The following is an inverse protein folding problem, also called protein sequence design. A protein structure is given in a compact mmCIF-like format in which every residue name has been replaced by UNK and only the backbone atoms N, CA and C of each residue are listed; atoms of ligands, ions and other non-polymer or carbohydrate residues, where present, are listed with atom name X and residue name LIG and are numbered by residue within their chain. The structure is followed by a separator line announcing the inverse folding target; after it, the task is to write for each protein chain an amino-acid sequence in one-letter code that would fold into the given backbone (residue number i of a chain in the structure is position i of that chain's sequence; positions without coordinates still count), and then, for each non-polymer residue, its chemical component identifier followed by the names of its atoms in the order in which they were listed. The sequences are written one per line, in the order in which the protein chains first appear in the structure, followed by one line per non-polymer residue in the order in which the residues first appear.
data_IF_369507588092
#
_entry.id   IF_369507588092
#
_cell.length_a   1.000
_cell.length_b   1.000
_cell.length_c   1.000
_cell.angle_alpha   90.00
_cell.angle_beta   90.00
_cell.angle_gamma   90.00
#
_symmetry.space_group_name_H-M   'P 1'
#
loop_
_entity.id
_entity.type
_entity.pdbx_description
1 polymer ?
#
# COMPACT_ATOMS: atom_id res chain seq x y z
N UNK A 1 -40.43 3.45 -15.67
CA UNK A 1 -39.18 2.33 -15.65
C UNK A 1 -38.57 1.65 -17.17
N UNK A 2 -37.35 2.09 -16.66
CA UNK A 2 -36.34 2.42 -18.04
C UNK A 2 -35.43 0.70 -18.00
N UNK A 3 -36.41 0.29 -19.02
CA UNK A 3 -34.99 -1.00 -19.08
C UNK A 3 -33.45 -0.89 -19.32
N UNK A 4 -33.28 -1.41 -18.33
CA UNK A 4 -31.52 -1.77 -19.03
C UNK A 4 -31.31 -2.98 -19.84
N UNK A 5 -31.05 -3.17 -20.66
CA UNK A 5 -30.42 -4.31 -21.36
C UNK A 5 -29.43 -4.23 -21.13
N UNK A 6 -29.15 -5.12 -20.77
CA UNK A 6 -27.27 -5.50 -20.34
C UNK A 6 -26.98 -6.00 -21.55
N UNK A 7 -25.89 -5.22 -22.17
CA UNK A 7 -24.52 -5.30 -22.77
C UNK A 7 -23.79 -6.46 -22.27
N UNK A 8 -23.81 -7.33 -23.52
CA UNK A 8 -23.52 -8.73 -23.15
C UNK A 8 -22.12 -8.72 -23.97
N UNK A 9 -21.12 -7.64 -24.03
CA UNK A 9 -19.90 -8.01 -24.08
C UNK A 9 -19.32 -9.42 -24.11
N UNK A 10 -19.32 -10.41 -25.09
CA UNK A 10 -19.10 -11.26 -25.11
C UNK A 10 -17.42 -11.08 -25.43
N UNK A 11 -16.48 -10.71 -24.82
CA UNK A 11 -14.68 -10.92 -25.27
C UNK A 11 -14.27 -11.97 -24.73
N UNK A 12 -13.90 -12.70 -25.62
CA UNK A 12 -13.27 -14.19 -25.41
C UNK A 12 -13.09 -14.62 -24.66
N UNK A 13 -13.28 -14.91 -23.64
CA UNK A 13 -12.84 -16.21 -22.46
C UNK A 13 -11.56 -17.02 -22.60
N UNK A 14 -10.64 -16.48 -22.56
CA UNK A 14 -9.44 -17.20 -22.29
C UNK A 14 -9.34 -17.74 -20.92
N UNK A 15 -9.46 -18.56 -20.77
CA UNK A 15 -9.92 -19.53 -19.34
C UNK A 15 -8.24 -20.17 -18.78
N UNK A 16 -7.37 -19.14 -18.48
CA UNK A 16 -6.53 -19.36 -17.64
C UNK A 16 -5.72 -18.54 -16.56
N UNK A 17 -6.22 -17.76 -16.01
CA UNK A 17 -5.26 -16.23 -15.30
C UNK A 17 -6.15 -15.75 -14.16
N UNK A 18 -7.45 -16.11 -13.37
CA UNK A 18 -7.93 -16.13 -12.44
C UNK A 18 -8.90 -16.80 -12.32
N UNK A 19 -9.19 -17.63 -10.66
CA UNK A 19 -9.73 -18.53 -10.42
C UNK A 19 -10.87 -18.55 -9.43
N UNK A 20 -10.61 -16.59 -8.76
CA UNK A 20 -11.45 -16.39 -7.59
C UNK A 20 -11.78 -14.71 -8.03
N UNK A 21 -13.16 -15.13 -7.85
CA UNK A 21 -13.85 -13.74 -7.52
C UNK A 21 -13.73 -12.77 -5.96
N UNK A 22 -12.82 -11.99 -6.42
CA UNK A 22 -12.56 -11.02 -5.02
C UNK A 22 -13.19 -10.09 -4.73
N UNK A 23 -13.81 -9.28 -5.63
CA UNK A 23 -14.76 -8.11 -5.79
C UNK A 23 -15.34 -8.17 -7.09
N UNK A 24 -17.00 -7.25 -6.87
CA UNK A 24 -17.77 -6.62 -7.37
C UNK A 24 -17.61 -5.35 -7.63
N UNK A 25 -17.48 -4.71 -8.89
CA UNK A 25 -18.14 -3.12 -8.93
C UNK A 25 -19.57 -2.61 -9.63
N UNK A 26 -20.34 -2.17 -8.78
CA UNK A 26 -21.49 -1.69 -8.96
C UNK A 26 -21.37 -0.51 -9.67
N UNK A 27 -22.46 0.06 -9.92
CA UNK A 27 -22.53 1.58 -10.62
C UNK A 27 -21.74 1.76 -11.31
N UNK A 28 -21.23 1.71 -12.15
CA UNK A 28 -20.36 1.58 -13.39
C UNK A 28 -20.12 2.53 -13.84
N UNK A 29 -18.93 3.61 -14.38
CA UNK A 29 -18.87 4.61 -15.15
C UNK A 29 -17.67 4.52 -16.41
N UNK A 30 -17.88 4.40 -17.22
CA UNK A 30 -16.09 4.37 -17.89
C UNK A 30 -16.00 5.36 -18.37
N UNK A 31 -14.53 6.02 -18.62
CA UNK A 31 -14.19 7.58 -19.15
C UNK A 31 -13.04 7.55 -19.82
N UNK A 32 -12.33 8.36 -20.67
CA UNK A 32 -11.22 8.40 -20.52
C UNK A 32 -10.16 9.03 -19.94
N UNK A 33 -8.92 7.89 -20.23
CA UNK A 33 -7.80 7.78 -19.40
C UNK A 33 -6.83 8.63 -20.36
N UNK A 34 -7.20 9.69 -19.88
CA UNK A 34 -6.47 11.27 -20.10
C UNK A 34 -4.46 11.06 -19.76
N UNK A 35 -4.04 9.84 -20.20
CA UNK A 35 -2.81 9.62 -19.51
C UNK A 35 -1.64 10.96 -18.81
N UNK A 36 -1.36 11.18 -20.18
CA UNK A 36 -0.21 12.97 -20.23
C UNK A 36 -0.90 13.61 -19.06
N UNK A 37 -1.90 14.23 -19.26
CA UNK A 37 -2.89 15.18 -18.17
C UNK A 37 -2.77 14.31 -17.11
N UNK A 38 -3.20 13.00 -16.79
CA UNK A 38 -3.28 12.48 -15.34
C UNK A 38 -1.25 12.42 -14.55
N UNK A 39 -0.47 12.31 -15.72
CA UNK A 39 0.64 12.30 -15.30
C UNK A 39 1.39 13.45 -14.70
N UNK A 40 1.09 14.22 -15.89
CA UNK A 40 1.28 15.75 -15.18
C UNK A 40 0.99 16.26 -14.03
N UNK A 41 -0.31 16.35 -13.82
CA UNK A 41 -1.10 16.39 -12.75
C UNK A 41 -0.55 16.43 -11.77
N UNK A 42 -0.23 14.56 -11.73
CA UNK A 42 -0.01 13.83 -10.44
C UNK A 42 1.32 13.93 -9.93
N UNK A 43 2.28 14.14 -10.88
CA UNK A 43 4.01 13.71 -10.52
C UNK A 43 4.37 15.45 -11.09
N UNK A 44 3.89 16.40 -11.67
CA UNK A 44 4.46 17.89 -12.29
C UNK A 44 5.21 17.76 -12.93
N UNK A 45 5.12 16.74 -13.66
CA UNK A 45 6.36 16.50 -14.85
C UNK A 45 5.80 15.14 -16.02
N UNK A 46 5.91 14.70 -16.88
CA UNK A 46 5.79 13.77 -18.11
C UNK A 46 6.90 13.60 -18.63
N UNK A 47 8.06 13.55 -17.59
CA UNK A 47 9.25 12.88 -18.01
C UNK A 47 9.18 11.56 -18.45
N UNK A 48 10.08 11.03 -19.12
CA UNK A 48 10.29 9.54 -19.18
C UNK A 48 10.56 8.84 -17.91
N UNK A 49 10.66 7.19 -17.79
CA UNK A 49 11.64 6.65 -16.62
C UNK A 49 10.60 7.00 -15.22
N UNK A 50 9.99 7.13 -14.81
CA UNK A 50 9.00 7.58 -13.72
C UNK A 50 8.58 6.49 -13.19
N UNK A 51 9.36 5.17 -12.17
CA UNK A 51 9.04 3.69 -12.44
C UNK A 51 7.34 3.53 -12.44
N UNK A 52 6.68 4.44 -11.29
CA UNK A 52 5.60 4.30 -11.14
C UNK A 52 4.03 4.50 -12.25
N UNK A 53 4.40 5.26 -13.23
CA UNK A 53 4.04 5.80 -14.92
C UNK A 53 4.37 4.65 -15.59
N UNK A 54 5.81 3.88 -15.97
CA UNK A 54 5.95 2.87 -16.28
C UNK A 54 5.46 2.02 -16.26
N UNK A 55 5.19 1.37 -14.71
CA UNK A 55 4.36 0.17 -14.49
C UNK A 55 3.26 -0.19 -14.67
N UNK A 56 2.42 1.45 -14.22
CA UNK A 56 0.85 1.45 -14.29
C UNK A 56 -0.06 2.02 -15.38
N UNK A 57 0.75 3.16 -15.80
CA UNK A 57 0.42 4.10 -16.30
C UNK A 57 0.60 4.07 -18.38
N UNK A 58 1.45 4.22 -18.37
CA UNK A 58 2.18 3.89 -19.56
C UNK A 58 1.38 2.72 -20.41
N UNK A 59 1.73 1.35 -20.16
CA UNK A 59 1.10 0.23 -20.96
C UNK A 59 -0.51 -0.27 -20.66
N UNK A 60 -0.95 1.16 -19.49
CA UNK A 60 -2.72 0.92 -19.36
C UNK A 60 -3.45 0.49 -20.09
N UNK A 61 -4.43 0.80 -20.26
CA UNK A 61 -5.78 0.92 -21.13
C UNK A 61 -6.39 2.29 -21.22
N UNK A 62 -6.73 3.04 -21.94
CA UNK A 62 -7.11 4.11 -22.58
C UNK A 62 -8.05 4.71 -21.85
N UNK A 63 -8.62 3.50 -21.38
CA UNK A 63 -10.11 3.94 -20.24
C UNK A 63 -10.49 3.76 -18.98
N UNK A 64 -10.60 4.28 -18.10
CA UNK A 64 -11.18 4.09 -16.63
C UNK A 64 -12.71 3.72 -16.54
N UNK A 65 -12.41 2.92 -15.37
CA UNK A 65 -13.62 2.53 -15.00
C UNK A 65 -13.72 2.85 -13.58
N UNK A 66 -14.79 3.45 -12.91
CA UNK A 66 -15.26 3.95 -11.91
C UNK A 66 -16.56 3.29 -11.51
N UNK A 67 -17.13 2.95 -9.93
CA UNK A 67 -17.99 2.86 -9.64
C UNK A 67 -17.65 2.23 -8.41
N UNK A 68 -18.78 1.36 -8.04
CA UNK A 68 -18.88 1.17 -6.17
C UNK A 68 -18.57 -0.17 -6.26
N UNK A 69 -17.14 -0.41 -5.57
CA UNK A 69 -16.33 -1.25 -5.45
C UNK A 69 -16.78 -1.93 -4.35
N UNK A 70 -17.38 -3.38 -4.09
CA UNK A 70 -18.06 -4.32 -2.95
C UNK A 70 -16.48 -5.37 -3.07
N UNK A 71 -15.92 -5.12 -1.89
CA UNK A 71 -14.79 -6.68 -1.92
C UNK A 71 -15.50 -7.64 -0.91
N UNK A 72 -15.34 -9.13 -1.74
CA UNK A 72 -16.01 -10.56 -0.74
C UNK A 72 -15.19 -10.47 0.11
N UNK A 73 -13.63 -10.65 -0.11
CA UNK A 73 -13.09 -11.40 0.99
C UNK A 73 -11.85 -10.29 0.93
N UNK A 74 -11.45 -10.31 2.46
CA UNK A 74 -10.49 -9.93 2.37
C UNK A 74 -9.34 -10.34 1.83
N UNK A 75 -8.43 -8.89 1.67
CA UNK A 75 -7.34 -9.16 0.87
C UNK A 75 -6.10 -9.89 1.34
N UNK A 76 -5.54 -11.12 1.10
CA UNK A 76 -4.39 -11.71 1.74
C UNK A 76 -3.03 -11.82 0.47
N UNK A 77 -1.98 -12.01 1.36
CA UNK A 77 -1.12 -11.95 0.48
C UNK A 77 -0.24 -13.44 0.66
N UNK A 78 -0.69 -14.06 1.70
CA UNK A 78 0.39 -15.57 1.37
C UNK A 78 1.90 -15.26 1.87
N UNK A 79 2.53 -14.19 2.02
CA UNK A 79 3.57 -14.07 2.29
C UNK A 79 4.28 -13.96 3.53
N UNK A 80 3.68 -14.18 4.08
CA UNK A 80 4.15 -14.46 6.10
C UNK A 80 4.24 -13.29 6.82
N UNK A 81 3.96 -11.73 6.07
CA UNK A 81 3.58 -10.40 6.48
C UNK A 81 1.92 -10.09 6.95
N UNK A 82 0.73 -10.76 6.61
CA UNK A 82 -0.23 -10.78 6.50
C UNK A 82 -0.81 -9.94 7.76
N UNK A 83 -0.37 -10.85 9.10
CA UNK A 83 0.05 -10.21 10.56
C UNK A 83 -0.12 -8.58 10.92
N UNK A 84 0.62 -7.81 10.13
CA UNK A 84 1.09 -6.83 9.92
C UNK A 84 0.49 -6.03 9.06
N UNK A 85 -0.75 -6.43 8.55
CA UNK A 85 -1.53 -5.63 7.35
C UNK A 85 -2.84 -5.69 7.56
N UNK A 86 -2.62 -4.41 9.15
CA UNK A 86 -3.71 -4.17 9.74
C UNK A 86 -4.78 -3.27 9.37
N UNK A 87 -6.39 -3.57 9.47
CA UNK A 87 -7.16 -2.33 8.70
C UNK A 87 -7.12 -1.32 9.50
N UNK A 88 -7.56 0.04 9.08
CA UNK A 88 -7.94 1.32 9.98
C UNK A 88 -8.66 1.06 11.36
N UNK A 89 -9.54 -0.08 10.90
CA UNK A 89 -10.14 -0.62 12.50
C UNK A 89 -9.65 -0.87 13.38
N UNK A 90 -9.04 -2.20 13.05
CA UNK A 90 -8.04 -3.13 13.68
C UNK A 90 -6.99 -1.97 14.39
N UNK A 91 -6.35 -1.25 13.71
CA UNK A 91 -5.33 0.04 13.67
C UNK A 91 -5.81 0.72 15.34
N UNK A 92 -6.81 1.22 14.94
CA UNK A 92 -7.98 2.07 16.31
C UNK A 92 -8.31 1.09 17.33
N UNK A 93 -8.45 0.02 17.08
CA UNK A 93 -8.53 -1.19 18.11
C UNK A 93 -7.65 -1.78 19.18
N UNK A 94 -6.46 -1.25 18.29
CA UNK A 94 -5.22 -1.80 19.12
C UNK A 94 -4.29 -0.18 19.58
N UNK A 95 -4.80 0.81 19.39
CA UNK A 95 -4.88 2.35 20.18
C UNK A 95 -5.83 2.33 21.25
N UNK A 96 -7.04 2.01 21.10
CA UNK A 96 -7.70 2.07 22.35
C UNK A 96 -7.50 0.72 23.24
N UNK A 97 -6.83 -0.47 22.99
CA UNK A 97 -6.50 -1.38 23.64
C UNK A 97 -5.40 -1.05 24.76
N UNK A 98 -4.38 -0.03 24.25
CA UNK A 98 -3.41 0.51 24.27
C UNK A 98 -3.14 1.89 25.38
N UNK A 99 -5.09 2.68 25.82
CA UNK A 99 -4.97 3.68 26.13
C UNK A 99 -4.57 4.69 25.63
N UNK A 100 -4.28 4.45 24.19
CA UNK A 100 -3.43 5.78 23.24
C UNK A 100 -4.15 7.15 23.88
N UNK A 101 -3.64 8.23 24.48
CA UNK A 101 -4.14 10.07 24.42
C UNK A 101 -3.81 10.51 22.96
N UNK A 102 -2.57 10.05 22.38
CA UNK A 102 -1.84 10.56 20.76
C UNK A 102 -1.50 9.28 20.35
N UNK A 103 -1.73 9.83 18.77
CA UNK A 103 -1.05 8.78 18.05
C UNK A 103 -0.11 9.84 17.07
N UNK A 104 0.97 9.00 16.75
CA UNK A 104 1.90 9.50 15.81
C UNK A 104 2.44 8.92 14.54
N UNK A 105 1.93 9.28 13.29
CA UNK A 105 2.18 7.95 12.35
C UNK A 105 3.92 8.26 12.06
N UNK A 106 5.02 7.48 11.67
CA UNK A 106 6.14 7.67 10.85
C UNK A 106 5.79 6.70 9.68
N UNK A 107 5.64 7.28 8.62
CA UNK A 107 5.57 6.56 7.16
C UNK A 107 7.00 6.45 6.69
N UNK A 108 7.54 5.44 6.12
CA UNK A 108 8.90 5.09 5.40
C UNK A 108 8.40 4.00 4.27
N UNK A 109 9.74 4.42 3.66
CA UNK A 109 10.07 3.04 2.64
C UNK A 109 11.22 2.66 2.59
N UNK A 110 12.14 3.09 3.00
CA UNK A 110 13.43 2.69 3.68
C UNK A 110 13.52 1.70 5.12
N UNK A 111 14.80 1.15 4.91
CA UNK A 111 15.02 0.92 6.37
C UNK A 111 15.57 2.08 7.22
N UNK A 112 14.71 1.64 8.79
CA UNK A 112 15.16 2.74 9.70
C UNK A 112 16.92 2.55 10.23
N UNK A 113 17.48 3.98 10.26
CA UNK A 113 18.97 4.72 10.60
C UNK A 113 18.28 5.36 11.74
N UNK A 114 19.59 6.38 12.44
CA UNK A 114 19.75 6.81 13.59
C UNK A 114 18.94 8.56 13.31
N UNK A 115 18.68 8.87 11.77
CA UNK A 115 18.31 10.00 11.45
C UNK A 115 16.17 9.78 11.77
N UNK A 116 16.16 8.48 11.43
CA UNK A 116 14.69 8.54 11.61
C UNK A 116 14.01 8.67 13.14
N UNK A 117 15.05 7.43 13.94
CA UNK A 117 15.30 7.49 15.32
C UNK A 117 14.90 8.78 16.10
N UNK A 118 15.98 9.39 15.71
CA UNK A 118 15.56 10.81 16.29
C UNK A 118 14.16 11.63 15.62
N UNK A 119 14.27 11.51 14.69
CA UNK A 119 12.33 11.98 14.07
C UNK A 119 11.78 11.67 15.10
N UNK A 120 11.43 10.14 15.24
CA UNK A 120 10.23 9.27 16.04
C UNK A 120 10.82 9.81 17.77
N UNK A 121 12.03 9.79 18.38
CA UNK A 121 12.27 9.92 19.42
C UNK A 121 11.74 11.36 20.44
N UNK A 122 12.28 12.71 19.26
CA UNK A 122 12.10 13.90 19.66
C UNK A 122 10.33 14.27 19.19
N UNK A 123 9.43 13.95 18.22
CA UNK A 123 8.10 13.89 17.97
C UNK A 123 7.56 13.40 19.44
N UNK A 124 8.19 12.14 20.08
CA UNK A 124 7.17 11.54 21.41
C UNK A 124 7.77 12.82 22.25
N UNK A 125 8.89 13.03 22.78
CA UNK A 125 9.14 13.80 23.87
C UNK A 125 8.48 15.39 23.91
N UNK A 126 7.86 15.52 22.34
CA UNK A 126 7.61 16.65 22.51
C UNK A 126 5.82 16.47 22.54
N UNK A 127 5.04 15.70 21.94
CA UNK A 127 4.13 14.73 23.02
C UNK A 127 3.63 14.90 24.27
N UNK A 128 4.50 13.97 25.31
CA UNK A 128 4.72 14.47 26.91
C UNK A 128 5.17 15.67 26.82
N UNK A 129 5.94 16.47 26.54
CA UNK A 129 5.44 18.36 26.76
C UNK A 129 4.29 19.22 26.34
N UNK A 130 3.79 18.52 25.67
CA UNK A 130 2.35 19.40 25.57
C UNK A 130 1.48 18.74 26.02
N UNK A 131 1.68 17.96 27.20
CA UNK A 131 0.79 16.68 28.13
C UNK A 131 0.24 16.01 28.24
N UNK A 132 -0.11 15.31 26.84
CA UNK A 132 0.21 13.71 26.93
C UNK A 132 0.85 12.49 27.46
N UNK A 133 0.13 11.88 27.95
CA UNK A 133 0.74 10.87 28.62
C UNK A 133 1.04 9.54 27.97
N UNK A 134 0.50 9.24 27.33
CA UNK A 134 0.53 8.01 26.41
C UNK A 134 0.77 7.79 24.89
N UNK A 135 1.32 8.95 24.50
CA UNK A 135 1.33 8.91 22.97
C UNK A 135 1.96 8.13 22.42
N UNK A 136 1.49 7.24 21.49
CA UNK A 136 1.89 5.90 20.50
C UNK A 136 2.33 6.35 19.23
N UNK A 137 3.93 5.31 18.58
CA UNK A 137 3.95 5.43 17.60
C UNK A 137 3.11 4.69 16.19
N UNK A 138 3.05 4.62 15.79
CA UNK A 138 2.61 4.05 14.49
C UNK A 138 3.63 4.38 13.53
N UNK A 139 4.72 3.08 13.57
CA UNK A 139 5.47 3.26 12.25
C UNK A 139 4.71 2.15 11.34
N UNK A 140 4.67 3.01 9.86
CA UNK A 140 3.86 2.72 9.13
C UNK A 140 4.95 2.46 7.61
N UNK A 141 5.13 0.97 7.32
CA UNK A 141 6.35 1.06 6.40
C UNK A 141 5.53 0.60 5.17
N UNK A 142 5.51 1.15 4.24
CA UNK A 142 5.47 0.93 2.67
C UNK A 142 5.34 -0.35 2.21
N UNK A 143 4.28 -1.29 1.64
CA UNK A 143 4.42 -2.41 1.50
C UNK A 143 3.70 -3.02 -0.14
N UNK A 144 3.64 -2.40 -1.04
CA UNK A 144 3.31 -2.34 -1.98
C UNK A 144 4.36 -2.11 -3.32
N UNK A 145 4.06 -1.65 -4.53
CA UNK A 145 5.19 -1.44 -5.32
C UNK A 145 5.73 -0.72 -4.87
N UNK A 146 6.86 -0.89 -4.83
CA UNK A 146 8.42 0.06 -4.94
C UNK A 146 9.22 0.07 -6.08
N UNK A 147 9.92 0.63 -6.20
CA UNK A 147 10.99 0.50 -7.44
C UNK A 147 11.97 -0.36 -7.39
N UNK A 148 12.87 -1.08 -8.48
CA UNK A 148 13.07 -1.95 -8.29
C UNK A 148 14.69 -1.96 -7.28
N UNK A 149 14.90 -0.66 -7.40
CA UNK A 149 16.46 -0.47 -6.10
C UNK A 149 15.87 -0.13 -4.80
N UNK A 150 14.75 -0.26 -4.08
CA UNK A 150 14.19 -0.40 -3.12
C UNK A 150 14.37 -1.85 -2.41
N UNK A 151 15.14 -1.46 -0.88
CA UNK A 151 15.44 -2.81 -0.37
C UNK A 151 13.80 -3.24 -0.01
N UNK A 152 13.64 -5.04 -0.64
CA UNK A 152 12.37 -5.93 -0.23
C UNK A 152 11.75 -5.74 1.23
N UNK A 153 10.32 -5.70 0.42
CA UNK A 153 9.53 -5.55 2.00
C UNK A 153 9.86 -6.37 3.36
N UNK A 154 10.27 -7.61 2.59
CA UNK A 154 11.05 -8.77 3.93
C UNK A 154 11.68 -8.35 4.52
N UNK A 155 12.62 -7.67 4.05
CA UNK A 155 14.33 -7.65 4.36
C UNK A 155 13.78 -6.36 5.22
N UNK A 156 13.26 -4.98 4.76
CA UNK A 156 12.46 -4.05 5.88
C UNK A 156 12.27 -4.39 7.12
N UNK A 157 11.01 -5.05 7.12
CA UNK A 157 10.41 -5.72 8.26
C UNK A 157 11.72 -6.31 8.95
N UNK A 158 12.26 -7.12 8.75
CA UNK A 158 13.49 -8.07 9.46
C UNK A 158 14.17 -7.20 10.05
N UNK A 159 14.46 -5.95 9.32
CA UNK A 159 15.35 -4.75 10.10
C UNK A 159 14.20 -3.87 11.15
N UNK A 160 13.35 -4.07 10.71
CA UNK A 160 12.84 -2.73 11.80
C UNK A 160 11.91 -3.63 12.48
N UNK A 161 12.24 -4.84 13.12
CA UNK A 161 11.66 -5.72 13.80
C UNK A 161 12.58 -5.58 14.62
N UNK A 162 13.72 -5.60 14.53
CA UNK A 162 15.14 -5.66 15.35
C UNK A 162 15.37 -3.81 15.50
N UNK A 163 15.08 -3.03 15.25
CA UNK A 163 15.19 -1.80 15.42
C UNK A 163 13.83 -1.60 16.42
N UNK A 164 12.85 -1.85 16.27
CA UNK A 164 11.78 -1.90 17.06
C UNK A 164 11.83 -2.68 18.64
N UNK A 165 12.89 -3.14 18.87
CA UNK A 165 13.59 -3.70 20.05
C UNK A 165 14.34 -2.76 20.75
N UNK A 166 15.22 -2.37 19.82
CA UNK A 166 16.16 -1.29 20.63
C UNK A 166 15.39 0.40 21.10
N UNK A 167 14.53 0.76 20.17
CA UNK A 167 13.23 1.64 19.94
C UNK A 167 12.47 1.53 21.22
N UNK A 168 11.67 0.06 21.66
CA UNK A 168 10.99 -0.57 22.77
C UNK A 168 11.90 -0.15 24.02
N UNK A 169 13.17 -0.44 24.14
CA UNK A 169 13.71 -0.45 25.37
C UNK A 169 13.76 1.50 25.60
N UNK A 170 14.09 2.03 24.55
CA UNK A 170 14.52 3.06 24.57
C UNK A 170 13.00 4.56 24.58
N UNK A 171 11.65 3.86 24.17
CA UNK A 171 10.62 4.53 24.28
C UNK A 171 9.46 4.04 24.76
N UNK A 172 9.84 2.91 25.05
CA UNK A 172 8.52 2.03 26.11
C UNK A 172 7.54 1.61 25.55
N UNK A 173 7.77 1.54 24.11
CA UNK A 173 5.91 0.83 23.63
C UNK A 173 6.47 -0.19 22.67
N UNK A 174 5.50 -0.89 22.10
CA UNK A 174 5.52 -1.59 21.01
C UNK A 174 4.55 -1.24 19.82
N UNK A 175 5.75 -1.64 18.65
CA UNK A 175 5.55 -1.12 17.24
C UNK A 175 3.82 -1.70 16.44
N UNK A 176 3.47 -1.09 15.61
CA UNK A 176 2.33 -1.21 15.33
C UNK A 176 3.10 -1.23 13.55
N UNK A 177 2.88 -1.88 12.67
CA UNK A 177 3.34 -2.35 11.07
C UNK A 177 2.19 -2.53 10.40
N UNK A 178 1.95 -1.76 9.46
CA UNK A 178 1.20 -1.26 8.00
C UNK A 178 1.90 -1.33 6.81
N UNK A 179 2.10 -2.97 5.99
CA UNK A 179 2.70 -2.71 4.33
C UNK A 179 1.12 -2.60 3.80
N UNK A 180 1.11 -1.70 3.65
CA UNK A 180 -0.11 -0.83 2.29
C UNK A 180 0.84 -1.37 0.78
N UNK A 181 0.05 -2.69 0.17
CA UNK A 181 0.25 -3.11 -0.62
C UNK A 181 -0.39 -3.33 -1.70
N UNK A 182 -0.50 -3.45 -3.40
CA UNK A 182 -0.73 -3.62 -4.34
C UNK A 182 0.27 -4.58 -5.12
N UNK A 183 -0.18 -5.73 -5.70
CA UNK A 183 0.71 -6.33 -6.38
C UNK A 183 0.89 -6.04 -7.51
N UNK A 184 2.39 -5.93 -7.62
CA UNK A 184 2.83 -5.95 -9.30
C UNK A 184 3.04 -7.31 -9.64
N UNK A 185 2.55 -7.45 -10.78
CA UNK A 185 3.23 -8.95 -11.53
C UNK A 185 4.76 -8.63 -11.68
N UNK A 186 4.88 -9.83 -11.16
CA UNK A 186 6.65 -10.31 -11.19
C UNK A 186 6.52 -10.67 -12.51
N UNK A 187 7.55 -10.09 -13.36
CA UNK A 187 7.60 -10.51 -15.14
C UNK A 187 8.11 -12.09 -15.61
N UNK A 188 7.02 -12.52 -16.25
CA UNK A 188 7.81 -13.89 -16.55
C UNK A 188 8.63 -13.56 -17.55
N UNK A 189 9.67 -14.67 -17.05
CA UNK A 189 10.93 -14.84 -18.16
C UNK A 189 10.51 -14.63 -19.35
N UNK A 190 11.23 -14.06 -20.55
CA UNK A 190 10.79 -14.15 -21.68
C UNK A 190 11.78 -15.55 -22.10
N UNK A 191 11.57 -16.23 -22.35
CA UNK A 191 12.46 -17.34 -22.76
C UNK A 191 12.79 -17.11 -24.19
N UNK A 192 13.98 -17.07 -24.80
CA UNK A 192 14.48 -16.95 -26.03
C UNK A 192 14.18 -18.17 -26.56
N UNK A 193 13.49 -17.98 -27.88
CA UNK A 193 13.56 -18.51 -29.14
C UNK A 193 14.53 -18.50 -30.16
N UNK A 194 15.37 -19.28 -30.56
CA UNK A 194 16.13 -19.35 -31.26
C UNK A 194 15.45 -19.52 -32.83
N UNK A 195 16.33 -18.75 -33.82
CA UNK A 195 16.51 -18.83 -35.31
C UNK A 195 17.07 -19.78 -35.59
#
# INVERSE_FOLDING_TARGET
MTNFRGVRTTLPYKPSLYTELYSCTCSIEIYKHNKEERIARTWGTTAPGLPYVEEAITHAGNWLIGGDLEVINPVKYDDGLDRFRLSPAQLRDEFERRNADAVFAFQLRNPVHNGHALLMTDTRRRLLEMGYKNPVLLLHPLGGYTKADDVPLSWRMKQHEKVSRLLTFAIGQTFMFKPKSHKAKEGASRGQGGV
#
